data_IF_793819092538
#
_entry.id   IF_793819092538
#
_cell.length_a   1.000
_cell.length_b   1.000
_cell.length_c   1.000
_cell.angle_alpha   90.00
_cell.angle_beta   90.00
_cell.angle_gamma   90.00
#
_symmetry.space_group_name_H-M   'P 1'
#
loop_
_entity.id
_entity.type
_entity.pdbx_description
1 polymer ?
#
# COMPACT_ATOMS: atom_id res chain seq x y z
N UNK A 1 -4.72 -2.02 15.51
CA UNK A 1 -4.71 -0.85 15.31
C UNK A 1 -3.47 -0.43 15.95
N UNK A 2 -4.00 -0.26 17.30
CA UNK A 2 -3.22 0.36 18.75
C UNK A 2 -1.82 -0.15 18.78
N UNK A 3 -1.39 -1.17 18.44
CA UNK A 3 -0.22 -1.82 18.62
C UNK A 3 0.51 -1.48 17.51
N UNK A 4 0.08 -1.57 15.90
CA UNK A 4 1.11 -1.37 15.08
C UNK A 4 1.04 0.45 14.96
N UNK A 5 0.07 1.24 15.79
CA UNK A 5 0.29 2.54 15.52
C UNK A 5 1.39 2.91 16.90
N UNK A 6 1.36 1.86 18.23
CA UNK A 6 2.69 2.47 19.33
C UNK A 6 4.02 1.18 18.57
N UNK A 7 3.79 0.99 17.49
CA UNK A 7 5.12 0.38 16.90
C UNK A 7 5.57 1.03 15.71
N UNK A 8 4.65 1.67 15.13
CA UNK A 8 5.26 2.53 13.71
C UNK A 8 5.67 4.31 14.38
N UNK A 9 5.12 4.95 15.78
CA UNK A 9 5.85 5.97 16.50
C UNK A 9 6.86 5.31 17.54
N UNK A 10 7.26 4.20 17.22
CA UNK A 10 8.76 4.06 17.83
C UNK A 10 9.91 4.53 17.42
N UNK A 11 11.06 4.75 18.18
CA UNK A 11 11.81 5.49 17.72
C UNK A 11 12.78 4.13 16.82
N UNK A 12 12.58 2.94 16.82
CA UNK A 12 12.89 1.69 16.11
C UNK A 12 11.81 1.33 14.82
N UNK A 13 12.32 0.69 13.80
CA UNK A 13 11.59 0.10 12.39
C UNK A 13 10.55 -0.63 13.35
N UNK A 14 9.40 -0.45 13.04
CA UNK A 14 8.38 -1.68 13.18
C UNK A 14 8.69 -3.19 12.18
N UNK A 15 9.08 -4.36 12.92
CA UNK A 15 8.84 -5.71 11.77
C UNK A 15 7.42 -6.36 12.82
N UNK A 16 6.77 -6.55 12.20
CA UNK A 16 5.17 -7.20 12.99
C UNK A 16 4.94 -7.91 11.85
N UNK A 17 4.48 -9.30 12.45
CA UNK A 17 4.19 -10.39 11.62
C UNK A 17 2.44 -10.25 12.11
N UNK A 18 1.45 -9.81 11.51
CA UNK A 18 0.01 -9.74 11.43
C UNK A 18 -0.57 -11.25 11.19
N UNK A 19 -0.96 -11.83 12.26
CA UNK A 19 -1.35 -13.48 11.73
C UNK A 19 -3.02 -13.15 12.20
N UNK A 20 -3.71 -14.65 11.53
CA UNK A 20 -4.92 -14.58 11.21
C UNK A 20 -5.77 -15.72 10.62
N UNK A 21 -7.24 -16.01 11.04
CA UNK A 21 -7.45 -17.17 9.59
C UNK A 21 -8.02 -16.10 8.60
N UNK A 22 -8.08 -16.71 7.50
CA UNK A 22 -8.58 -16.24 5.96
C UNK A 22 -10.01 -15.77 6.35
N UNK A 23 -10.25 -14.23 5.82
CA UNK A 23 -11.17 -13.43 6.48
C UNK A 23 -11.71 -12.65 7.43
N UNK A 24 -9.94 -12.70 8.06
CA UNK A 24 -10.20 -12.14 9.74
C UNK A 24 -9.48 -10.66 9.06
N UNK A 25 -9.97 -10.21 7.79
CA UNK A 25 -9.47 -8.67 7.59
C UNK A 25 -8.05 -8.00 7.86
N UNK A 26 -7.19 -9.04 8.13
CA UNK A 26 -5.73 -8.61 7.89
C UNK A 26 -5.61 -7.70 6.48
N UNK A 27 -6.00 -7.76 5.43
CA UNK A 27 -5.66 -6.91 4.15
C UNK A 27 -5.95 -5.44 5.07
N UNK A 28 -7.51 -5.44 5.21
CA UNK A 28 -7.60 -3.84 5.91
C UNK A 28 -6.48 -3.04 6.78
N UNK A 29 -6.15 -4.11 8.24
CA UNK A 29 -5.25 -3.99 9.05
C UNK A 29 -3.89 -3.42 8.80
N UNK A 30 -3.23 -3.79 6.99
CA UNK A 30 -2.71 -3.35 6.26
C UNK A 30 -2.87 -2.21 5.58
N UNK A 31 -3.98 -1.97 4.63
CA UNK A 31 -4.63 -1.05 4.25
C UNK A 31 -4.43 0.49 5.78
N UNK A 32 -4.60 0.13 6.44
CA UNK A 32 -5.20 1.45 7.82
C UNK A 32 -3.50 1.99 8.13
N UNK A 33 -2.75 0.51 8.53
CA UNK A 33 -1.22 0.99 8.51
C UNK A 33 -0.56 2.02 7.71
N UNK A 34 -0.93 1.51 6.20
CA UNK A 34 -0.32 2.69 5.15
C UNK A 34 -1.07 3.96 5.11
N UNK A 35 -2.45 4.10 5.35
CA UNK A 35 -3.16 5.17 5.52
C UNK A 35 -2.45 6.08 7.13
N UNK A 36 -2.20 5.80 7.89
CA UNK A 36 -1.68 5.99 9.04
C UNK A 36 0.05 6.43 8.63
N UNK A 37 0.62 6.05 7.90
CA UNK A 37 1.83 6.42 7.35
C UNK A 37 1.59 7.86 6.31
N UNK A 38 0.23 7.57 5.27
CA UNK A 38 0.24 8.70 4.21
C UNK A 38 -0.37 9.74 5.08
N UNK A 39 -0.88 9.78 6.09
CA UNK A 39 -1.56 10.74 6.73
C UNK A 39 -0.38 11.20 7.42
N UNK A 40 0.81 11.37 7.63
CA UNK A 40 2.43 12.01 8.30
C UNK A 40 3.44 12.28 6.88
N UNK A 41 2.67 12.30 5.77
CA UNK A 41 3.18 12.65 4.56
C UNK A 41 4.47 11.54 4.02
N UNK A 42 4.33 10.50 4.35
CA UNK A 42 5.26 9.24 3.63
C UNK A 42 4.54 8.73 2.39
N UNK A 43 5.17 7.92 1.70
CA UNK A 43 4.67 6.90 0.95
C UNK A 43 4.19 5.44 1.28
N UNK A 44 3.44 4.64 0.98
CA UNK A 44 3.73 3.22 1.27
C UNK A 44 3.64 2.11 0.20
N UNK A 45 4.31 1.12 0.16
CA UNK A 45 4.37 -0.04 -0.86
C UNK A 45 3.50 -1.13 -0.18
N UNK A 46 2.81 -2.01 -1.18
CA UNK A 46 2.28 -3.24 -0.86
C UNK A 46 2.90 -4.22 -1.82
N UNK A 47 3.12 -5.48 -0.57
CA UNK A 47 3.96 -6.38 -1.73
C UNK A 47 3.04 -7.85 -1.91
N UNK A 48 2.90 -8.48 -3.12
CA UNK A 48 2.38 -9.09 -3.39
C UNK A 48 2.99 -10.34 -4.06
N UNK A 49 2.65 -11.68 -3.86
CA UNK A 49 3.88 -12.75 -4.09
C UNK A 49 3.41 -12.82 -5.81
N UNK A 50 2.37 -12.25 -6.62
CA UNK A 50 2.10 -12.70 -7.90
C UNK A 50 1.55 -11.56 -7.87
N UNK A 51 1.36 -11.11 -9.61
CA UNK A 51 1.12 -10.37 -10.05
C UNK A 51 -0.40 -10.14 -10.23
N UNK A 52 -0.92 -11.45 -10.14
CA UNK A 52 -2.73 -11.60 -10.28
C UNK A 52 -3.36 -11.10 -8.48
N UNK A 53 -2.61 -11.63 -7.92
CA UNK A 53 -3.11 -10.83 -6.34
C UNK A 53 -2.50 -9.72 -5.97
N UNK A 54 -1.33 -8.71 -6.34
CA UNK A 54 -1.22 -7.64 -6.71
C UNK A 54 -2.68 -7.08 -7.11
N UNK A 55 -2.44 -7.42 -8.65
CA UNK A 55 -4.06 -6.71 -9.18
C UNK A 55 -5.09 -6.87 -8.41
N UNK A 56 -5.48 -7.85 -7.77
CA UNK A 56 -6.65 -7.97 -6.89
C UNK A 56 -6.45 -6.90 -5.98
N UNK A 57 -5.63 -6.96 -5.28
CA UNK A 57 -5.24 -5.89 -4.20
C UNK A 57 -5.40 -4.50 -4.43
N UNK A 58 -4.92 -4.13 -5.80
CA UNK A 58 -5.04 -2.94 -6.16
C UNK A 58 -6.28 -2.33 -6.12
N UNK A 59 -6.97 -3.20 -7.60
CA UNK A 59 -8.68 -3.18 -7.35
C UNK A 59 -9.32 -3.24 -6.23
N UNK A 60 -8.93 -3.54 -5.64
CA UNK A 60 -9.40 -3.43 -3.75
C UNK A 60 -9.34 -2.40 -3.50
N UNK A 61 -8.00 -1.66 -3.06
CA UNK A 61 -8.19 -0.87 -2.84
C UNK A 61 -8.38 0.77 -3.25
N UNK A 62 -8.07 0.86 -4.66
CA UNK A 62 -8.63 2.06 -5.30
C UNK A 62 -10.34 1.87 -5.10
N UNK A 63 -11.13 1.03 -5.35
CA UNK A 63 -12.56 1.11 -4.50
C UNK A 63 -12.26 1.64 -3.36
N UNK A 64 -11.78 1.01 -2.02
CA UNK A 64 -11.82 1.40 -0.91
C UNK A 64 -11.72 2.90 -0.78
N UNK A 65 -10.29 3.47 -1.41
CA UNK A 65 -9.88 4.41 -1.26
C UNK A 65 -10.72 5.80 -2.51
N UNK A 66 -11.78 4.96 -2.62
CA UNK A 66 -12.33 6.03 -4.51
C UNK A 66 -13.22 7.46 -3.83
N UNK A 67 -12.89 7.85 -1.98
CA UNK A 67 -13.30 8.63 -1.56
C UNK A 67 -12.00 9.85 -0.91
N UNK A 68 -11.22 8.71 -0.86
CA UNK A 68 -9.93 9.52 -0.22
C UNK A 68 -8.84 10.08 -0.92
N UNK A 69 -8.12 11.21 -1.07
CA UNK A 69 -7.49 11.68 -1.67
C UNK A 69 -6.24 11.20 -2.04
N UNK A 70 -6.00 9.45 -2.18
CA UNK A 70 -4.82 8.77 -1.95
C UNK A 70 -5.22 8.02 -3.52
N UNK A 71 -3.74 8.01 -4.75
CA UNK A 71 -3.40 7.21 -5.51
C UNK A 71 -2.93 5.96 -5.16
N UNK A 72 -3.26 5.06 -5.87
CA UNK A 72 -2.99 3.59 -5.74
C UNK A 72 -1.98 3.44 -6.97
N UNK A 73 -1.03 2.97 -7.17
CA UNK A 73 -0.63 2.48 -8.54
C UNK A 73 -0.34 0.95 -8.64
N UNK A 74 0.10 0.31 -9.91
CA UNK A 74 0.54 -1.10 -9.76
C UNK A 74 1.55 -0.62 -10.77
N UNK A 75 2.38 -1.31 -9.98
CA UNK A 75 3.83 -2.07 -10.57
C UNK A 75 4.45 -3.44 -10.79
N UNK A 76 3.56 -3.88 -11.63
CA UNK A 76 4.15 -5.31 -12.35
C UNK A 76 4.74 -5.42 -13.40
N UNK A 77 5.35 -6.79 -13.75
CA UNK A 77 6.20 -6.98 -15.16
C UNK A 77 5.31 -6.75 -16.05
N UNK A 78 3.92 -6.87 -16.22
CA UNK A 78 2.77 -6.52 -17.62
C UNK A 78 2.88 -5.01 -17.49
N UNK A 79 3.32 -4.45 -16.24
CA UNK A 79 3.60 -2.73 -17.12
C UNK A 79 4.52 -2.50 -17.81
N UNK A 80 4.72 -2.13 -18.95
CA UNK A 80 5.71 -1.99 -19.80
C UNK A 80 5.50 -0.80 -20.77
N UNK A 81 7.10 -0.34 -20.97
CA UNK A 81 7.40 0.81 -21.42
C UNK A 81 6.88 2.18 -21.08
N UNK A 82 6.42 2.85 -21.77
CA UNK A 82 6.06 4.27 -21.25
C UNK A 82 5.28 4.57 -20.28
N UNK A 83 4.28 3.72 -19.97
CA UNK A 83 3.53 3.03 -18.87
C UNK A 83 4.49 3.40 -17.51
N UNK A 84 5.08 2.22 -17.50
CA UNK A 84 6.07 2.05 -16.22
C UNK A 84 6.70 3.11 -16.16
N UNK A 85 7.58 3.67 -16.85
CA UNK A 85 8.22 5.22 -16.87
C UNK A 85 7.69 5.95 -16.49
N UNK A 86 6.56 6.17 -17.00
CA UNK A 86 5.66 7.11 -15.98
C UNK A 86 4.99 7.01 -14.85
N UNK A 87 4.78 6.08 -14.56
CA UNK A 87 4.53 5.35 -13.09
C UNK A 87 5.49 5.77 -12.01
N UNK A 88 6.64 5.35 -12.56
CA UNK A 88 8.04 5.59 -11.57
C UNK A 88 8.63 7.35 -11.36
N UNK A 89 7.97 7.66 -12.67
CA UNK A 89 8.18 9.30 -12.81
C UNK A 89 6.75 10.04 -11.13
N UNK A 90 5.74 9.74 -11.53
CA UNK A 90 4.56 9.72 -10.30
C UNK A 90 5.08 9.27 -9.08
N UNK A 91 5.81 7.84 -9.02
CA UNK A 91 5.69 7.70 -7.66
C UNK A 91 7.55 8.59 -6.86
N UNK A 92 8.41 9.09 -7.74
CA UNK A 92 9.20 9.39 -7.20
C UNK A 92 9.16 11.42 -7.26
N UNK A 93 7.49 11.80 -7.81
CA UNK A 93 7.19 12.89 -7.53
C UNK A 93 6.09 12.84 -6.36
N UNK A 94 6.29 11.85 -5.39
CA UNK A 94 5.03 11.73 -4.85
C UNK A 94 3.99 11.91 -4.75
N UNK A 95 3.21 11.73 -6.33
CA UNK A 95 1.94 11.79 -6.62
C UNK A 95 1.00 10.68 -6.10
N UNK A 96 1.94 9.28 -6.40
CA UNK A 96 1.16 7.92 -6.36
C UNK A 96 1.40 7.49 -4.63
N UNK A 97 0.29 7.94 -3.72
CA UNK A 97 0.62 7.55 -1.95
C UNK A 97 0.75 5.48 -1.91
N UNK A 98 0.38 4.83 -3.10
CA UNK A 98 0.53 3.41 -2.31
C UNK A 98 0.96 2.74 -3.87
N UNK A 99 2.19 1.91 -4.05
CA UNK A 99 2.80 1.36 -4.81
C UNK A 99 2.72 -0.03 -4.62
N UNK A 100 2.61 -0.74 -5.51
CA UNK A 100 1.12 -2.28 -5.03
C UNK A 100 2.40 -3.25 -6.37
#
# INVERSE_FOLDING_TARGET
>A
MREIADDMKSPHPMNRLVQGDVGSGKTMVALLSMVVALENGYQAAFMAPTEILAEQHYLTFKRLLARCPYTVGLFTSAVKGKERTAAGEALAAGTVQIAM
#
